data_IF_755006311884
#
_entry.id   IF_755006311884
#
_cell.length_a   1.000
_cell.length_b   1.000
_cell.length_c   1.000
_cell.angle_alpha   90.00
_cell.angle_beta   90.00
_cell.angle_gamma   90.00
#
_symmetry.space_group_name_H-M   'P 1'
#
loop_
_entity.id
_entity.type
_entity.pdbx_description
1 polymer ?
#
# COMPACT_ATOMS: atom_id res chain seq x y z
N UNK A 1 -26.58 -1.22 -8.79
CA UNK A 1 -26.11 -2.25 -9.55
C UNK A 1 -24.88 -2.06 -8.55
N UNK A 2 -24.70 -3.40 -7.93
CA UNK A 2 -23.77 -3.38 -6.91
C UNK A 2 -22.04 -2.84 -7.26
N UNK A 3 -21.29 -2.01 -6.69
CA UNK A 3 -19.82 -2.50 -6.76
C UNK A 3 -19.07 -3.42 -7.15
N UNK A 4 -18.21 -3.70 -7.97
CA UNK A 4 -17.30 -5.00 -8.01
C UNK A 4 -16.92 -5.64 -6.68
N UNK A 5 -16.87 -6.70 -6.51
CA UNK A 5 -16.83 -7.83 -5.05
C UNK A 5 -15.14 -6.75 -4.68
N UNK A 6 -15.88 -6.57 -3.29
CA UNK A 6 -14.31 -5.99 -2.62
C UNK A 6 -13.66 -6.21 -1.43
N UNK A 7 -12.56 -7.19 -1.39
CA UNK A 7 -12.04 -7.62 -0.28
C UNK A 7 -11.44 -7.16 0.46
N UNK A 8 -11.05 -6.61 1.81
CA UNK A 8 -9.90 -6.19 2.83
C UNK A 8 -9.50 -6.77 3.98
N UNK A 9 -7.75 -6.36 3.33
CA UNK A 9 -6.82 -7.23 3.97
C UNK A 9 -5.92 -6.45 5.45
N UNK A 10 -7.16 -5.94 6.20
CA UNK A 10 -6.62 -5.24 7.18
C UNK A 10 -6.00 -5.54 8.61
N UNK A 11 -6.19 -6.90 8.55
CA UNK A 11 -5.81 -7.71 9.43
C UNK A 11 -4.66 -8.76 9.52
N UNK A 12 -3.75 -9.03 10.74
CA UNK A 12 -2.78 -10.30 9.97
C UNK A 12 -3.31 -11.09 9.58
N UNK A 13 -4.49 -11.53 9.73
CA UNK A 13 -5.11 -13.31 9.33
C UNK A 13 -6.46 -12.89 8.56
N UNK A 14 -6.63 -13.36 6.97
CA UNK A 14 -8.37 -13.19 6.79
C UNK A 14 -8.41 -11.80 6.38
N UNK A 15 -9.91 -12.19 5.57
CA UNK A 15 -10.33 -10.70 4.64
C UNK A 15 -11.40 -10.45 5.33
N UNK A 16 -12.43 -9.72 5.13
CA UNK A 16 -13.39 -9.00 5.04
C UNK A 16 -14.31 -8.41 3.90
N UNK A 17 -15.57 -8.74 3.67
CA UNK A 17 -16.52 -7.96 2.62
C UNK A 17 -16.34 -6.09 2.80
N UNK A 18 -16.70 -5.80 1.84
CA UNK A 18 -16.78 -4.08 1.94
C UNK A 18 -18.55 -4.03 2.39
N UNK A 19 -18.78 -3.26 3.17
CA UNK A 19 -20.08 -3.29 3.16
C UNK A 19 -20.62 -2.69 1.98
N UNK A 20 -21.82 -3.31 1.65
CA UNK A 20 -22.81 -3.83 0.29
C UNK A 20 -22.64 -4.51 -0.56
N UNK A 21 -21.17 -5.00 -0.09
CA UNK A 21 -20.97 -5.80 -1.21
C UNK A 21 -22.15 -6.90 -1.54
N UNK A 22 -21.83 -7.60 -3.14
CA UNK A 22 -23.46 -8.34 -3.86
C UNK A 22 -23.52 -9.57 -2.68
N UNK A 23 -24.49 -10.07 -2.04
CA UNK A 23 -24.63 -11.24 -1.01
C UNK A 23 -24.38 -12.51 -1.74
N UNK A 24 -24.68 -12.51 -3.16
CA UNK A 24 -24.33 -13.83 -3.87
C UNK A 24 -22.62 -13.80 -4.05
N UNK A 25 -22.03 -13.10 -4.27
CA UNK A 25 -20.45 -12.98 -4.06
C UNK A 25 -19.80 -13.61 -2.66
N UNK A 26 -20.78 -13.31 -1.45
CA UNK A 26 -20.20 -13.95 0.08
C UNK A 26 -20.49 -15.07 0.16
N UNK A 27 -21.40 -15.92 -0.60
CA UNK A 27 -22.34 -16.93 -0.40
C UNK A 27 -21.31 -18.53 -0.97
N UNK A 28 -20.49 -18.07 -2.11
CA UNK A 28 -19.67 -18.50 -3.06
C UNK A 28 -18.51 -19.45 -2.26
N UNK A 29 -18.59 -20.45 -2.43
CA UNK A 29 -17.30 -21.39 -2.07
C UNK A 29 -15.88 -21.26 -2.49
N UNK A 30 -16.05 -20.52 -3.75
CA UNK A 30 -14.73 -20.03 -4.27
C UNK A 30 -15.06 -18.93 -5.01
N UNK A 31 -14.31 -17.74 -5.62
CA UNK A 31 -14.07 -16.95 -6.23
C UNK A 31 -13.90 -17.02 -7.61
N UNK A 32 -12.79 -18.25 -7.97
CA UNK A 32 -12.05 -19.07 -9.00
C UNK A 32 -13.02 -19.18 -9.86
N UNK A 33 -14.29 -19.71 -9.75
CA UNK A 33 -15.52 -20.48 -10.48
C UNK A 33 -16.41 -19.17 -10.25
N UNK A 34 -16.36 -18.41 -10.39
CA UNK A 34 -17.64 -17.00 -9.73
C UNK A 34 -17.92 -16.97 -11.59
N UNK A 35 -18.96 -16.64 -11.70
CA UNK A 35 -19.72 -16.55 -13.14
C UNK A 35 -18.88 -15.08 -13.68
N UNK A 36 -18.73 -14.67 -14.52
CA UNK A 36 -18.24 -13.42 -14.94
C UNK A 36 -19.09 -12.18 -15.38
N UNK A 37 -20.60 -12.60 -15.12
CA UNK A 37 -21.63 -11.67 -14.66
C UNK A 37 -21.38 -11.30 -13.44
N UNK A 38 -21.06 -11.82 -12.41
CA UNK A 38 -21.14 -12.19 -10.53
C UNK A 38 -19.80 -11.40 -10.14
N UNK A 39 -18.76 -11.69 -11.10
CA UNK A 39 -17.22 -11.42 -10.88
C UNK A 39 -16.79 -10.62 -12.21
N UNK A 40 -17.42 -9.71 -12.49
CA UNK A 40 -16.34 -9.22 -13.96
C UNK A 40 -15.30 -8.64 -13.78
N UNK A 41 -14.25 -8.61 -11.85
CA UNK A 41 -13.40 -7.86 -11.76
C UNK A 41 -13.06 -7.79 -9.96
N UNK A 42 -12.22 -8.26 -9.19
CA UNK A 42 -12.03 -7.83 -8.17
C UNK A 42 -11.38 -6.86 -7.71
N UNK A 43 -11.86 -6.02 -6.63
CA UNK A 43 -11.53 -4.81 -6.10
C UNK A 43 -10.73 -5.30 -4.69
N UNK A 44 -9.44 -5.66 -4.23
CA UNK A 44 -9.08 -5.81 -2.89
C UNK A 44 -7.97 -4.18 -2.15
N UNK A 45 -8.64 -3.99 -0.61
CA UNK A 45 -7.89 -3.22 -0.57
C UNK A 45 -6.73 -3.69 0.65
N UNK A 46 -5.70 -3.79 0.70
CA UNK A 46 -4.57 -4.35 1.44
C UNK A 46 -3.97 -3.00 2.16
N UNK A 47 -3.97 -3.34 3.96
CA UNK A 47 -3.18 -2.89 4.60
C UNK A 47 -2.10 -4.05 5.08
N UNK A 48 -2.12 -5.14 5.37
CA UNK A 48 -1.35 -6.64 5.98
C UNK A 48 -1.34 -7.70 4.52
N UNK A 49 0.06 -7.14 4.23
CA UNK A 49 0.62 -7.63 3.25
C UNK A 49 0.45 -9.20 2.98
N UNK A 50 1.00 -10.14 4.09
CA UNK A 50 0.43 -11.44 4.25
C UNK A 50 -0.62 -12.25 4.40
N UNK A 51 -1.85 -11.67 5.07
CA UNK A 51 -3.13 -12.24 4.93
C UNK A 51 -3.79 -12.55 3.74
N UNK A 52 -3.17 -11.30 2.53
CA UNK A 52 -3.27 -11.24 0.82
C UNK A 52 -2.18 -12.70 0.26
N UNK A 53 -1.47 -12.42 0.62
CA UNK A 53 0.15 -13.50 0.33
C UNK A 53 -0.79 -14.77 0.59
N UNK A 54 -1.26 -15.27 1.92
CA UNK A 54 -2.23 -16.39 2.25
C UNK A 54 -3.33 -16.59 1.62
N UNK A 55 -4.04 -15.77 0.99
CA UNK A 55 -4.97 -16.16 0.47
C UNK A 55 -4.94 -16.15 -1.25
N UNK A 56 -4.17 -15.73 -1.58
CA UNK A 56 -3.39 -16.25 -2.90
C UNK A 56 -2.68 -17.75 -3.12
N UNK A 57 -2.49 -18.25 -2.03
CA UNK A 57 -2.41 -19.44 -2.29
C UNK A 57 -3.08 -20.29 -2.90
N UNK A 58 -4.45 -19.67 -2.65
CA UNK A 58 -5.59 -21.20 -3.26
C UNK A 58 -6.69 -19.75 -3.73
N UNK A 59 -6.60 -18.86 -4.22
CA UNK A 59 -7.22 -18.05 -4.81
C UNK A 59 -6.78 -17.37 -6.53
N UNK A 60 -6.49 -17.37 -7.66
CA UNK A 60 -6.53 -17.23 -8.50
C UNK A 60 -6.10 -15.54 -8.85
N UNK A 61 -5.21 -14.99 -8.39
CA UNK A 61 -4.64 -13.74 -8.42
C UNK A 61 -5.08 -13.11 -9.91
N UNK A 62 -5.33 -13.35 -11.15
CA UNK A 62 -5.79 -12.67 -12.47
C UNK A 62 -7.22 -12.58 -12.31
N UNK A 63 -7.75 -12.55 -11.10
CA UNK A 63 -9.05 -11.91 -10.70
C UNK A 63 -9.20 -10.32 -10.02
N UNK A 64 -7.81 -10.23 -9.78
CA UNK A 64 -7.46 -8.95 -9.10
C UNK A 64 -7.43 -7.80 -10.81
N UNK A 65 -8.03 -6.83 -10.66
CA UNK A 65 -8.22 -5.99 -11.29
C UNK A 65 -7.93 -4.14 -11.17
N UNK A 66 -8.16 -4.33 -9.78
CA UNK A 66 -7.98 -2.91 -8.86
C UNK A 66 -7.38 -3.74 -7.20
N UNK A 67 -6.24 -2.83 -6.89
CA UNK A 67 -5.36 -2.85 -5.91
C UNK A 67 -5.16 -1.42 -5.49
N UNK A 68 -5.69 -1.67 -4.08
CA UNK A 68 -5.60 -0.58 -3.37
C UNK A 68 -4.44 -0.95 -2.29
N UNK A 69 -3.12 -0.32 -1.87
CA UNK A 69 -2.62 -0.23 -1.21
C UNK A 69 -2.30 0.28 0.02
N UNK A 70 -2.62 0.35 1.51
CA UNK A 70 -2.97 1.60 2.33
C UNK A 70 -1.83 0.91 3.19
N UNK A 71 -0.94 2.27 3.32
CA UNK A 71 0.87 1.48 4.27
C UNK A 71 0.58 2.72 5.56
N UNK A 72 -0.10 2.15 6.53
CA UNK A 72 -0.42 2.25 7.68
C UNK A 72 0.99 3.33 8.55
N UNK A 73 0.55 4.09 9.39
CA UNK A 73 1.77 4.63 10.44
C UNK A 73 1.68 4.11 11.55
N UNK A 74 2.27 2.86 11.44
CA UNK A 74 2.64 2.04 12.71
C UNK A 74 3.71 1.09 13.00
N UNK A 75 4.98 1.49 14.21
CA UNK A 75 5.63 0.70 14.24
C UNK A 75 6.36 -0.59 14.11
N UNK A 76 4.85 -1.06 14.34
CA UNK A 76 4.25 -3.13 14.42
C UNK A 76 3.94 -2.66 12.69
N UNK A 77 3.96 -2.23 12.02
CA UNK A 77 3.52 -2.37 10.66
C UNK A 77 4.49 -3.11 9.64
N UNK A 78 3.99 -4.05 8.86
CA UNK A 78 4.44 -4.75 8.10
C UNK A 78 5.93 -4.21 7.45
N UNK A 79 6.84 -4.84 7.27
CA UNK A 79 7.93 -4.01 6.81
C UNK A 79 8.26 -4.55 5.10
N UNK A 80 8.89 -3.59 4.52
CA UNK A 80 9.16 -3.51 3.61
C UNK A 80 9.37 -5.00 2.99
N UNK A 81 9.69 -5.67 3.29
CA UNK A 81 10.48 -7.30 3.05
C UNK A 81 8.66 -7.94 2.79
N UNK A 82 8.17 -8.01 3.80
CA UNK A 82 6.81 -8.86 3.80
C UNK A 82 6.10 -7.86 2.96
N UNK A 83 6.27 -6.56 2.47
CA UNK A 83 5.65 -5.95 0.68
C UNK A 83 6.41 -6.39 -0.26
N UNK A 84 7.35 -6.67 -0.23
CA UNK A 84 8.16 -7.15 -1.08
C UNK A 84 7.62 -8.44 -1.44
N UNK A 85 6.96 -9.89 -0.42
CA UNK A 85 6.84 -10.95 -0.90
C UNK A 85 5.48 -10.55 -1.57
N UNK A 86 4.37 -9.87 -1.11
CA UNK A 86 3.13 -9.68 -2.13
C UNK A 86 3.52 -9.48 -3.70
N UNK A 87 4.35 -8.05 -3.23
CA UNK A 87 4.72 -7.90 -4.91
C UNK A 87 4.88 -8.86 -5.35
N UNK A 88 5.91 -9.59 -5.29
CA UNK A 88 6.48 -10.91 -5.81
C UNK A 88 5.35 -11.47 -6.65
N UNK A 89 4.89 -11.92 -5.71
CA UNK A 89 3.56 -12.88 -5.84
C UNK A 89 2.39 -12.26 -7.03
N UNK A 90 2.10 -10.99 -6.86
CA UNK A 90 1.17 -10.14 -7.77
C UNK A 90 1.65 -10.18 -9.42
N UNK A 91 3.25 -9.81 -9.42
CA UNK A 91 3.75 -9.48 -10.55
C UNK A 91 3.95 -10.88 -11.33
N UNK A 92 4.18 -11.50 -10.51
CA UNK A 92 4.11 -13.12 -10.92
C UNK A 92 2.66 -13.57 -12.09
N UNK A 93 1.48 -13.41 -10.67
CA UNK A 93 0.06 -14.07 -10.70
C UNK A 93 -0.64 -13.28 -11.40
N UNK A 94 -0.71 -11.70 -10.76
CA UNK A 94 -1.96 -11.51 -11.45
C UNK A 94 -1.47 -10.40 -12.39
N UNK A 95 -2.24 -10.98 -13.58
CA UNK A 95 -2.26 -10.83 -15.31
C UNK A 95 -3.19 -9.50 -15.25
N UNK A 96 -4.08 -9.71 -14.74
CA UNK A 96 -5.36 -8.13 -15.08
C UNK A 96 -5.32 -7.21 -13.99
N UNK A 97 -4.33 -6.46 -13.67
CA UNK A 97 -4.44 -5.42 -12.79
C UNK A 97 -4.25 -4.29 -13.59
N UNK A 98 -5.02 -3.58 -13.58
CA UNK A 98 -5.63 -2.23 -14.33
C UNK A 98 -5.39 -1.38 -13.61
N UNK A 99 -5.80 -1.20 -12.20
CA UNK A 99 -5.77 -0.30 -11.38
C UNK A 99 -5.08 -0.34 -10.21
N UNK A 100 -3.98 0.59 -9.68
CA UNK A 100 -3.01 0.76 -8.26
C UNK A 100 -3.34 1.79 -8.01
N UNK A 101 -3.83 1.73 -6.50
CA UNK A 101 -3.93 3.29 -5.55
C UNK A 101 -2.83 2.57 -4.37
N UNK A 102 -2.05 3.71 -4.00
CA UNK A 102 -1.63 3.50 -3.11
C UNK A 102 -1.57 4.92 -1.85
N UNK A 103 -1.65 4.52 -0.45
CA UNK A 103 -1.61 5.62 0.50
C UNK A 103 -0.76 5.49 1.20
N UNK A 104 0.55 6.02 1.85
CA UNK A 104 1.15 6.72 2.80
C UNK A 104 0.80 7.25 3.59
N UNK A 105 0.33 6.84 4.45
CA UNK A 105 -0.59 7.56 5.41
C UNK A 105 0.32 7.91 6.82
N UNK A 106 0.50 8.81 7.56
CA UNK A 106 1.09 9.28 8.53
C UNK A 106 0.64 9.54 10.13
N UNK A 107 1.40 8.79 10.97
CA UNK A 107 0.57 9.59 12.86
C UNK A 107 0.71 10.96 13.14
N UNK A 108 -0.04 11.64 13.12
CA UNK A 108 0.21 12.91 14.02
C UNK A 108 -0.45 13.64 14.81
N UNK A 109 -0.21 14.45 16.01
CA UNK A 109 -1.43 15.45 16.55
C UNK A 109 -1.92 16.08 15.05
N UNK A 110 -3.37 16.18 15.09
CA UNK A 110 -4.19 16.93 14.25
C UNK A 110 -4.12 18.36 15.12
N UNK A 111 -3.26 18.46 15.80
CA UNK A 111 -3.51 20.14 16.13
C UNK A 111 -2.49 21.15 15.33
N UNK A 112 -3.73 21.49 14.39
CA UNK A 112 -3.58 22.48 13.42
C UNK A 112 -2.78 23.95 13.85
N UNK A 113 -2.04 23.74 14.74
CA UNK A 113 -1.05 24.84 15.19
C UNK A 113 0.24 24.60 15.03
N UNK A 114 0.68 23.23 15.23
CA UNK A 114 2.23 22.89 14.11
C UNK A 114 1.95 22.12 12.94
N UNK A 115 2.98 22.35 12.29
CA UNK A 115 3.40 21.35 11.37
C UNK A 115 3.64 20.00 11.75
N UNK A 116 3.25 18.71 11.09
CA UNK A 116 3.47 17.91 11.44
C UNK A 116 5.26 17.77 11.77
N UNK A 117 5.92 18.32 10.77
CA UNK A 117 7.23 17.77 11.10
C UNK A 117 8.34 18.83 11.82
N UNK A 118 7.32 19.46 13.17
CA UNK A 118 7.36 20.71 14.04
C UNK A 118 7.14 19.95 15.66
N UNK A 119 7.18 18.93 15.93
CA UNK A 119 6.56 18.13 16.83
C UNK A 119 7.61 17.19 16.98
N UNK A 120 8.15 17.50 18.80
CA UNK A 120 9.25 16.57 19.38
C UNK A 120 9.16 14.73 19.41
N UNK A 121 7.83 14.65 18.78
CA UNK A 121 7.15 13.27 18.90
C UNK A 121 7.53 12.26 17.76
N UNK A 122 7.95 11.18 17.89
CA UNK A 122 8.18 9.99 17.02
C UNK A 122 7.54 10.24 15.87
N UNK A 123 6.86 10.09 14.90
CA UNK A 123 6.09 11.08 14.02
C UNK A 123 6.38 9.43 13.06
N UNK A 124 5.66 8.20 12.88
CA UNK A 124 5.48 7.38 12.25
C UNK A 124 4.92 7.99 11.08
N UNK A 125 5.78 8.21 10.18
CA UNK A 125 5.37 8.38 8.66
C UNK A 125 5.37 6.37 8.05
N UNK A 126 4.46 6.19 7.19
CA UNK A 126 4.69 4.63 6.79
C UNK A 126 6.05 4.23 5.94
N UNK A 127 5.69 3.32 5.51
CA UNK A 127 7.25 2.88 4.47
C UNK A 127 7.24 4.06 3.19
N UNK A 128 7.30 5.33 3.64
CA UNK A 128 6.94 6.58 2.57
C UNK A 128 8.22 6.79 2.12
N UNK A 129 9.31 6.60 2.95
CA UNK A 129 11.18 6.47 2.70
C UNK A 129 11.57 5.62 2.24
N UNK A 130 10.73 4.26 2.34
CA UNK A 130 11.49 3.37 1.91
C UNK A 130 12.00 2.86 0.43
N UNK A 131 12.78 2.69 0.32
CA UNK A 131 13.10 2.39 -1.06
C UNK A 131 12.96 0.87 -1.33
N UNK A 132 13.23 0.15 -0.39
CA UNK A 132 13.16 -1.48 -0.55
C UNK A 132 11.38 -1.54 -0.94
N UNK A 133 10.55 -0.91 -0.48
CA UNK A 133 9.25 -1.29 -0.50
C UNK A 133 8.71 -0.20 -1.80
N UNK A 134 9.60 0.57 -2.39
CA UNK A 134 8.87 1.73 -3.95
C UNK A 134 9.80 0.61 -4.93
N UNK A 135 10.54 0.06 -4.69
CA UNK A 135 11.22 -1.07 -6.17
C UNK A 135 10.60 -2.12 -5.89
N UNK A 136 10.00 -2.26 -4.89
CA UNK A 136 9.33 -3.74 -5.29
C UNK A 136 7.95 -3.24 -5.62
N UNK A 137 6.92 -2.56 -5.45
CA UNK A 137 5.69 -1.87 -5.59
C UNK A 137 6.04 -1.53 -7.53
N UNK A 138 6.99 -0.80 -7.98
CA UNK A 138 7.22 -0.89 -9.26
C UNK A 138 7.44 -1.52 -10.41
N UNK A 139 7.48 -2.95 -9.82
CA UNK A 139 7.57 -4.45 -10.23
C UNK A 139 6.13 -4.92 -11.20
N UNK A 140 5.22 -4.19 -10.34
CA UNK A 140 3.67 -4.60 -10.77
C UNK A 140 3.41 -4.47 -12.23
N UNK A 141 2.63 -5.48 -12.54
CA UNK A 141 1.99 -5.37 -14.28
C UNK A 141 0.63 -3.90 -14.30
N UNK A 142 0.69 -3.31 -14.32
CA UNK A 142 -0.25 -2.08 -13.76
C UNK A 142 -0.71 -2.02 -15.08
N UNK A 143 -2.11 -1.74 -16.00
CA UNK A 143 -2.30 -1.48 -17.19
C UNK A 143 -3.04 0.22 -17.33
N UNK A 144 -3.17 0.49 -16.32
CA UNK A 144 -4.78 1.40 -16.62
C UNK A 144 -4.41 2.49 -15.85
N UNK A 145 -4.44 2.63 -14.80
CA UNK A 145 -4.22 4.17 -13.92
C UNK A 145 -3.07 3.66 -12.96
N UNK A 146 -2.04 4.41 -12.15
CA UNK A 146 -1.90 4.36 -11.03
C UNK A 146 -1.95 6.12 -10.42
N UNK A 147 -2.57 5.92 -9.10
CA UNK A 147 -2.26 6.91 -7.99
C UNK A 147 -1.75 6.33 -6.84
N UNK A 148 -1.43 8.07 -6.14
CA UNK A 148 -0.79 7.61 -4.59
C UNK A 148 -1.33 8.97 -4.10
N UNK A 149 -1.13 8.62 -3.04
CA UNK A 149 -1.56 9.56 -1.70
C UNK A 149 -0.57 9.43 -0.68
N UNK A 150 -0.87 10.34 0.54
CA UNK A 150 0.03 10.19 1.71
C UNK A 150 1.25 11.03 1.56
N UNK A 151 1.77 10.76 2.64
CA UNK A 151 3.32 10.90 2.64
C UNK A 151 4.37 10.22 2.04
N UNK A 152 4.93 10.27 0.62
CA UNK A 152 6.05 9.58 -0.23
C UNK A 152 7.24 10.77 -0.15
N UNK A 153 8.37 10.17 -0.82
CA UNK A 153 9.33 10.94 -1.10
C UNK A 153 9.59 11.43 -2.04
N UNK A 154 10.34 12.56 -2.24
CA UNK A 154 10.77 13.52 -3.08
C UNK A 154 10.38 12.59 -4.80
N UNK A 155 11.12 11.60 -4.70
CA UNK A 155 11.62 10.59 -6.30
C UNK A 155 11.03 9.50 -6.17
N UNK A 156 9.55 9.30 -5.64
CA UNK A 156 9.15 7.83 -6.06
C UNK A 156 7.65 8.12 -7.38
N UNK A 157 7.13 9.19 -7.38
CA UNK A 157 6.42 9.44 -8.60
C UNK A 157 7.44 9.37 -9.89
N UNK A 158 7.91 10.57 -10.21
CA UNK A 158 9.28 10.14 -10.98
C UNK A 158 9.57 8.99 -11.63
N UNK A 159 10.32 8.10 -10.26
CA UNK A 159 10.58 6.56 -10.09
C UNK A 159 9.86 5.91 -10.99
N UNK A 160 8.20 5.46 -10.34
CA UNK A 160 7.29 5.15 -10.42
C UNK A 160 6.90 5.12 -12.05
N UNK A 161 6.67 6.22 -12.64
CA UNK A 161 6.71 6.47 -14.02
C UNK A 161 7.73 6.14 -15.00
N UNK A 162 9.00 5.91 -14.30
CA UNK A 162 10.07 5.37 -15.33
C UNK A 162 9.25 4.13 -15.26
N UNK A 163 9.22 3.00 -14.20
CA UNK A 163 8.79 1.69 -13.99
C UNK A 163 7.68 1.06 -14.67
N UNK A 164 6.42 1.98 -14.42
CA UNK A 164 5.46 1.15 -15.14
C UNK A 164 4.75 1.68 -16.36
N UNK A 165 5.83 3.09 -17.01
CA UNK A 165 5.11 3.54 -17.78
C UNK A 165 4.03 4.04 -18.13
N UNK A 166 3.28 4.47 -16.60
CA UNK A 166 2.12 5.18 -16.33
C UNK A 166 2.51 6.09 -15.49
N UNK A 167 1.75 7.33 -15.50
CA UNK A 167 2.62 8.79 -14.87
C UNK A 167 1.21 8.75 -13.37
N UNK A 168 1.93 8.41 -12.30
CA UNK A 168 1.15 8.59 -10.87
C UNK A 168 0.34 9.74 -10.92
N UNK A 169 -0.60 9.76 -10.47
CA UNK A 169 -1.67 11.11 -10.45
C UNK A 169 -1.80 11.39 -8.65
N UNK A 170 -1.19 12.56 -7.99
CA UNK A 170 -1.63 12.40 -6.42
C UNK A 170 -3.21 12.54 -6.43
N UNK A 171 -3.50 12.09 -5.45
CA UNK A 171 -5.31 12.02 -5.36
C UNK A 171 -5.84 13.31 -4.88
N UNK A 172 -4.74 13.66 -3.91
CA UNK A 172 -4.79 14.78 -2.90
C UNK A 172 -4.40 16.15 -3.68
N UNK A 173 -4.24 16.21 -4.74
CA UNK A 173 -3.52 17.40 -5.30
C UNK A 173 -4.65 18.46 -5.51
N UNK A 174 -3.95 19.59 -5.30
CA UNK A 174 -4.91 20.53 -5.33
C UNK A 174 -5.78 21.03 -4.18
N UNK A 175 -5.15 20.05 -3.30
CA UNK A 175 -6.40 20.73 -1.74
C UNK A 175 -4.58 21.03 -1.54
N UNK A 176 -4.96 22.63 -0.95
CA UNK A 176 -4.03 23.85 -0.41
C UNK A 176 -3.19 22.99 0.71
N UNK A 177 -3.66 22.74 1.78
CA UNK A 177 -3.33 22.06 2.93
C UNK A 177 -2.00 21.19 2.55
N UNK A 178 -2.79 20.02 2.29
CA UNK A 178 -2.20 18.84 1.56
C UNK A 178 -1.20 18.88 1.31
N UNK A 179 -1.07 20.06 -0.41
CA UNK A 179 0.16 20.30 -1.05
C UNK A 179 1.66 20.79 -0.16
N UNK A 180 1.16 21.93 0.79
CA UNK A 180 2.09 22.12 2.07
C UNK A 180 2.46 20.81 2.84
N UNK A 181 2.13 20.20 3.33
CA UNK A 181 2.09 19.14 4.30
C UNK A 181 3.07 18.05 2.90
N UNK A 182 2.97 17.67 2.14
CA UNK A 182 3.14 16.82 1.46
C UNK A 182 5.30 17.57 1.29
N UNK A 183 4.90 18.38 1.02
CA UNK A 183 6.26 19.32 0.65
C UNK A 183 7.17 19.66 1.62
N UNK A 184 6.58 19.79 2.52
CA UNK A 184 7.17 19.95 4.00
C UNK A 184 8.06 18.48 4.37
N UNK A 185 7.28 17.41 4.33
CA UNK A 185 7.70 15.60 4.18
C UNK A 185 8.86 15.86 3.37
N UNK A 186 8.85 16.01 1.70
CA UNK A 186 9.98 15.48 1.21
C UNK A 186 10.74 16.26 1.23
N UNK A 187 11.37 17.41 2.12
CA UNK A 187 11.96 18.13 2.45
C UNK A 187 13.04 17.34 3.10
N UNK A 188 14.00 17.00 3.02
CA UNK A 188 14.99 15.38 3.21
C UNK A 188 14.93 14.50 3.31
N UNK A 189 13.98 14.08 1.71
CA UNK A 189 14.14 12.90 1.49
C UNK A 189 14.63 12.98 -0.23
N UNK A 190 15.23 14.37 -0.56
CA UNK A 190 15.88 14.41 -1.70
C UNK A 190 17.20 13.41 -2.10
N UNK A 191 17.84 12.66 -0.81
CA UNK A 191 18.83 11.76 -0.88
C UNK A 191 18.62 10.10 -1.12
N UNK A 192 17.05 10.21 -1.09
CA UNK A 192 16.80 8.80 -1.10
C UNK A 192 16.26 8.20 -2.89
N UNK A 193 17.55 7.43 -3.06
CA UNK A 193 17.81 7.46 -4.76
C UNK A 193 16.85 5.95 -4.75
N UNK A 194 15.84 5.71 -5.48
CA UNK A 194 15.46 4.56 -5.88
C UNK A 194 16.08 3.79 -7.17
N UNK A 195 16.43 4.74 -8.06
CA UNK A 195 17.42 3.96 -8.92
C UNK A 195 18.55 2.81 -8.80
N UNK A 196 19.64 3.69 -7.49
CA UNK A 196 20.61 2.82 -7.18
C UNK A 196 20.68 2.83 -6.06
N UNK A 197 20.11 2.96 -5.00
CA UNK A 197 20.27 2.73 -3.33
C UNK A 197 19.30 0.92 -3.37
N UNK A 198 19.29 0.33 -2.80
CA UNK A 198 19.03 -1.14 -2.98
C UNK A 198 18.66 -1.77 -1.65
N UNK A 199 18.58 -0.60 0.10
CA UNK A 199 18.56 -0.75 0.97
C UNK A 199 18.07 -0.14 1.39
N UNK A 200 16.99 0.32 2.76
CA UNK A 200 16.41 1.68 3.40
C UNK A 200 17.83 2.24 4.05
N UNK A 201 17.64 3.91 4.20
CA UNK A 201 18.24 4.16 4.98
C UNK A 201 17.90 3.82 6.72
N UNK A 202 16.67 3.87 7.27
CA UNK A 202 16.26 3.45 8.39
C UNK A 202 16.35 2.21 8.47
N UNK A 203 16.46 1.41 9.43
CA UNK A 203 16.37 -0.49 9.82
C UNK A 203 14.70 -0.08 9.85
N UNK A 204 14.09 -0.63 9.60
CA UNK A 204 12.82 -1.09 9.56
C UNK A 204 12.67 -2.46 10.46
N UNK A 205 13.94 -3.44 10.37
CA UNK A 205 13.92 -4.50 10.65
C UNK A 205 13.37 -5.02 12.47
N UNK A 206 14.29 -3.10 13.22
CA UNK A 206 14.49 -3.53 15.04
C UNK A 206 13.26 -3.29 15.50
N UNK A 207 12.07 -2.86 14.62
CA UNK A 207 10.59 -2.27 15.75
C UNK A 207 9.97 -3.32 16.06
N UNK A 208 10.29 -4.42 15.71
CA UNK A 208 9.33 -5.58 17.06
C UNK A 208 10.21 -6.00 17.77
N UNK A 209 11.71 -5.62 18.12
CA UNK A 209 12.45 -6.33 19.20
C UNK A 209 12.32 -5.29 21.11
N UNK A 210 11.27 -4.67 21.07
CA UNK A 210 11.14 -4.40 22.54
C UNK A 210 10.18 -5.37 23.06
N UNK A 211 10.73 -6.55 22.81
CA UNK A 211 10.02 -7.29 23.48
C UNK A 211 10.22 -6.97 25.35
N UNK A 212 8.97 -7.00 26.29
CA UNK A 212 9.03 -7.32 27.19
C UNK A 212 10.05 -7.93 27.85
N UNK A 213 11.27 -7.14 28.52
CA UNK A 213 12.48 -7.24 29.64
C UNK A 213 11.66 -6.55 30.68
N UNK A 214 10.68 -7.22 31.65
CA UNK A 214 10.62 -6.88 33.00
C UNK A 214 10.86 -8.38 33.47
N UNK A 215 11.29 -9.23 34.18
CA UNK A 215 11.54 -10.19 34.84
C UNK A 215 12.01 -9.89 36.12
N UNK A 216 11.50 -10.83 36.95
CA UNK A 216 11.07 -10.93 38.37
C UNK A 216 10.10 -10.14 39.11
#
# INVERSE_FOLDING_TARGET
>A
MYPPPYLIFNRPVGYTWEAGADPASQILDSLNDAPIDLLPGLTIRVAEPDALVVWLETNNAALITDLYIFVGPTIDGPSPERWCRLFNKLHQDATNLKHLDVYWDAEGPWDHSKPPWDIDEILHFGLGESVVFVRGLARLNVSQSVKIGGFYAKHWPPYLEEKLGIRPINIQAGIKDWDRLLKGYQKGTERLNPWTDKKDRRDYANAGSLIWNFES
#
